data_IF_714906697310
#
_entry.id   IF_714906697310
#
_cell.length_a   1.000
_cell.length_b   1.000
_cell.length_c   1.000
_cell.angle_alpha   90.00
_cell.angle_beta   90.00
_cell.angle_gamma   90.00
#
_symmetry.space_group_name_H-M   'P 1'
#
loop_
_entity.id
_entity.type
_entity.pdbx_description
1 polymer ?
#
# COMPACT_ATOMS: atom_id res chain seq x y z
N UNK A 1 50.00 -55.82 41.62
CA UNK A 1 51.13 -56.37 40.43
C UNK A 1 51.40 -55.67 39.63
N UNK A 2 52.13 -55.05 38.74
CA UNK A 2 52.64 -54.93 37.67
C UNK A 2 52.49 -53.40 36.89
N UNK A 3 52.71 -52.40 37.19
CA UNK A 3 53.00 -51.55 36.20
C UNK A 3 53.02 -51.58 35.07
N UNK A 4 52.51 -50.64 33.91
CA UNK A 4 52.88 -50.80 32.57
C UNK A 4 52.69 -49.35 32.58
N UNK A 5 53.98 -48.81 31.93
CA UNK A 5 54.58 -47.63 31.48
C UNK A 5 54.23 -47.63 29.80
N UNK A 6 53.22 -46.07 29.55
CA UNK A 6 53.11 -45.94 28.25
C UNK A 6 53.33 -44.47 27.86
N UNK A 7 54.50 -44.71 27.02
CA UNK A 7 55.12 -43.65 26.33
C UNK A 7 54.52 -42.95 25.42
N UNK A 8 54.15 -41.10 26.24
CA UNK A 8 53.44 -40.55 24.98
C UNK A 8 54.33 -39.75 24.16
N UNK A 9 53.80 -40.21 22.92
CA UNK A 9 54.66 -39.60 21.31
C UNK A 9 54.28 -38.40 21.12
N UNK A 10 54.46 -37.33 21.63
CA UNK A 10 53.94 -35.81 21.14
C UNK A 10 54.19 -35.92 19.37
N UNK A 11 53.56 -35.53 18.30
CA UNK A 11 53.49 -35.27 17.39
C UNK A 11 53.17 -33.44 17.15
N UNK A 12 53.92 -33.04 16.77
CA UNK A 12 53.62 -31.79 16.59
C UNK A 12 53.73 -31.37 15.41
N UNK A 13 52.31 -31.29 14.60
CA UNK A 13 51.50 -30.66 13.43
C UNK A 13 51.83 -29.62 13.01
N UNK A 14 52.98 -28.54 12.34
CA UNK A 14 53.29 -27.51 12.48
C UNK A 14 51.78 -27.75 11.09
N UNK A 15 50.49 -26.84 10.94
CA UNK A 15 49.57 -26.38 10.22
C UNK A 15 50.10 -25.21 9.50
N UNK A 16 50.86 -24.65 8.73
CA UNK A 16 50.63 -23.36 7.72
C UNK A 16 49.48 -23.20 7.38
N UNK A 17 48.71 -22.24 8.52
CA UNK A 17 47.07 -21.60 8.09
C UNK A 17 47.64 -20.20 6.71
N UNK A 18 47.71 -20.15 5.83
CA UNK A 18 47.20 -19.13 4.68
C UNK A 18 45.82 -18.79 5.13
N UNK A 19 45.84 -17.56 5.69
CA UNK A 19 44.97 -16.68 6.26
C UNK A 19 44.28 -16.08 5.30
N UNK A 20 43.21 -16.94 4.71
CA UNK A 20 42.62 -16.51 3.80
C UNK A 20 42.15 -14.79 3.80
N UNK A 21 42.60 -13.63 3.56
CA UNK A 21 41.57 -12.45 4.49
C UNK A 21 40.25 -12.39 2.83
N UNK A 22 39.04 -12.94 3.95
CA UNK A 22 38.05 -12.68 3.69
C UNK A 22 37.28 -11.07 3.83
N UNK A 23 37.37 -10.76 2.25
CA UNK A 23 37.12 -9.53 2.41
C UNK A 23 35.50 -9.27 2.74
N UNK A 24 35.24 -8.37 3.92
CA UNK A 24 34.15 -8.39 4.50
C UNK A 24 33.81 -6.93 4.28
N UNK A 25 33.51 -6.61 2.62
CA UNK A 25 32.20 -5.37 2.21
C UNK A 25 31.27 -6.11 1.80
N UNK A 26 30.57 -6.53 2.99
CA UNK A 26 28.82 -6.17 2.80
C UNK A 26 28.74 -4.90 3.41
N UNK A 27 27.85 -4.25 2.60
CA UNK A 27 27.20 -3.52 2.76
C UNK A 27 26.42 -3.53 4.30
N UNK A 28 27.04 -2.29 5.30
CA UNK A 28 26.24 -2.40 6.47
C UNK A 28 24.60 -2.78 6.40
N UNK A 29 23.89 -3.37 6.07
CA UNK A 29 22.01 -3.93 6.13
C UNK A 29 22.04 -2.95 7.73
N UNK A 30 21.91 -2.32 7.76
CA UNK A 30 21.29 -1.90 9.56
C UNK A 30 20.67 -2.61 9.65
N UNK A 31 20.91 -3.76 10.89
CA UNK A 31 20.13 -4.46 11.67
C UNK A 31 18.24 -3.90 11.61
N UNK A 32 17.62 -4.36 10.81
CA UNK A 32 15.92 -3.99 11.54
C UNK A 32 15.75 -4.73 12.92
N UNK A 33 16.19 -4.55 14.14
CA UNK A 33 15.90 -5.24 15.37
C UNK A 33 14.27 -5.08 14.94
N UNK A 34 13.50 -6.64 14.94
CA UNK A 34 11.99 -6.20 14.56
C UNK A 34 12.21 -7.10 16.75
N UNK A 35 11.38 -6.45 17.33
CA UNK A 35 11.29 -6.76 18.57
C UNK A 35 9.77 -7.30 18.46
N UNK A 36 9.82 -8.38 19.43
CA UNK A 36 8.67 -9.33 19.66
C UNK A 36 7.20 -8.88 20.44
N UNK A 37 6.38 -8.48 19.65
CA UNK A 37 5.41 -7.82 20.70
C UNK A 37 3.91 -8.49 21.10
N UNK A 38 4.67 -9.88 21.33
CA UNK A 38 3.89 -10.96 21.91
C UNK A 38 2.72 -11.30 20.67
N UNK A 39 1.53 -11.76 21.24
CA UNK A 39 0.39 -12.29 20.63
C UNK A 39 -0.30 -11.09 19.74
N UNK A 40 -0.42 -10.82 18.63
CA UNK A 40 -1.14 -9.60 18.37
C UNK A 40 -1.78 -9.74 16.99
N UNK A 41 -3.49 -9.76 17.10
CA UNK A 41 -3.77 -10.03 15.32
C UNK A 41 -3.26 -8.64 14.64
N UNK A 42 -2.10 -9.07 13.56
CA UNK A 42 -1.92 -7.50 12.70
C UNK A 42 -2.20 -7.81 11.51
N UNK A 43 -3.17 -8.36 10.83
CA UNK A 43 -3.92 -8.34 9.96
C UNK A 43 -4.73 -6.98 9.47
N UNK A 44 -4.80 -5.77 10.18
CA UNK A 44 -5.03 -4.66 10.46
C UNK A 44 -4.25 -3.36 9.33
N UNK A 45 -4.47 -2.30 9.01
CA UNK A 45 -6.69 -2.29 8.58
C UNK A 45 -6.90 -2.61 7.60
N UNK A 46 -8.50 -3.03 7.51
CA UNK A 46 -9.32 -3.22 6.61
C UNK A 46 -10.45 -2.86 6.75
N UNK A 47 -11.16 -2.63 5.24
CA UNK A 47 -12.19 -1.95 5.12
C UNK A 47 -13.51 -2.41 6.13
N UNK A 48 -13.73 -0.98 6.71
CA UNK A 48 -15.27 -1.48 7.09
C UNK A 48 -16.70 -1.32 6.84
N UNK A 49 -17.18 -2.42 7.32
CA UNK A 49 -18.76 -2.59 6.39
C UNK A 49 -19.57 -3.09 7.40
N UNK A 50 -20.40 -2.34 6.97
CA UNK A 50 -22.22 -2.59 7.87
C UNK A 50 -23.22 -3.72 7.40
N UNK A 51 -23.25 -5.13 8.24
CA UNK A 51 -23.83 -6.43 7.80
C UNK A 51 -25.40 -5.85 8.13
N UNK A 52 -25.97 -6.26 7.07
CA UNK A 52 -27.86 -6.11 6.44
C UNK A 52 -28.45 -6.99 6.78
N UNK A 53 -29.28 -7.26 7.77
CA UNK A 53 -30.12 -8.24 7.94
C UNK A 53 -31.61 -8.88 7.97
N UNK A 54 -32.54 -9.27 7.38
CA UNK A 54 -33.82 -9.29 8.59
C UNK A 54 -33.82 -9.68 9.74
N UNK A 55 -34.10 -9.83 10.86
CA UNK A 55 -34.44 -10.25 12.09
C UNK A 55 -35.82 -10.34 12.80
N UNK A 56 -36.78 -11.55 12.76
CA UNK A 56 -38.39 -10.87 13.08
C UNK A 56 -38.97 -9.85 11.90
N UNK A 57 -39.37 -10.24 10.82
CA UNK A 57 -39.58 -9.40 9.96
C UNK A 57 -38.88 -7.68 10.08
N UNK A 58 -37.74 -7.56 10.66
CA UNK A 58 -37.03 -6.12 10.58
C UNK A 58 -35.95 -5.80 10.45
N UNK A 59 -35.38 -5.26 9.25
CA UNK A 59 -34.00 -4.89 9.05
C UNK A 59 -33.23 -4.49 10.48
N UNK A 60 -32.37 -5.20 10.34
CA UNK A 60 -30.85 -4.89 11.48
C UNK A 60 -30.23 -4.72 11.10
N UNK A 61 -29.09 -3.99 11.24
CA UNK A 61 -27.82 -3.63 10.91
C UNK A 61 -26.36 -3.93 11.92
N UNK A 62 -25.45 -4.13 11.29
CA UNK A 62 -24.16 -4.70 12.50
C UNK A 62 -22.62 -4.07 11.76
N UNK A 63 -21.94 -3.24 12.53
CA UNK A 63 -20.59 -3.53 11.95
C UNK A 63 -20.04 -4.38 12.22
N UNK A 64 -19.25 -4.82 11.02
CA UNK A 64 -18.40 -5.79 11.15
C UNK A 64 -16.61 -5.18 10.53
N UNK A 65 -15.76 -5.51 11.62
CA UNK A 65 -14.34 -5.52 11.39
C UNK A 65 -13.60 -6.82 10.85
N UNK A 66 -14.25 -8.09 11.23
CA UNK A 66 -13.80 -9.34 11.13
C UNK A 66 -14.04 -10.04 9.59
N UNK A 67 -13.28 -9.66 8.53
CA UNK A 67 -13.74 -10.08 7.19
C UNK A 67 -12.75 -10.54 7.03
N UNK A 68 -12.83 -11.52 6.22
CA UNK A 68 -11.53 -12.34 5.07
C UNK A 68 -12.00 -12.48 3.59
N UNK A 69 -10.97 -12.21 2.96
CA UNK A 69 -11.26 -12.87 1.35
C UNK A 69 -10.67 -14.39 1.94
N UNK A 70 -11.42 -15.66 1.52
CA UNK A 70 -11.13 -17.04 1.61
C UNK A 70 -10.99 -18.00 -0.25
N UNK A 71 -10.69 -16.87 -1.04
CA UNK A 71 -11.29 -17.56 -2.72
C UNK A 71 -11.64 -16.45 -3.80
N UNK A 72 -11.56 -16.88 -4.46
CA UNK A 72 -11.83 -15.76 -5.95
C UNK A 72 -13.51 -15.42 -5.84
N UNK A 73 -14.26 -15.95 -5.25
CA UNK A 73 -15.80 -16.19 -4.81
C UNK A 73 -16.43 -16.23 -3.39
N UNK A 74 -15.39 -15.97 -2.42
CA UNK A 74 -16.23 -16.54 -0.95
C UNK A 74 -15.45 -15.28 -0.42
N UNK A 75 -16.32 -14.96 0.97
CA UNK A 75 -16.11 -13.61 2.03
C UNK A 75 -16.19 -14.42 2.99
N UNK A 76 -15.77 -14.49 4.06
CA UNK A 76 -15.58 -14.52 5.24
C UNK A 76 -16.33 -13.75 6.63
N UNK A 77 -17.11 -13.53 7.03
CA UNK A 77 -17.69 -12.47 8.16
C UNK A 77 -17.49 -13.59 9.44
N UNK A 78 -16.76 -13.12 10.35
CA UNK A 78 -16.55 -13.35 11.79
C UNK A 78 -17.35 -12.58 12.78
N UNK A 79 -18.47 -13.34 13.42
CA UNK A 79 -19.53 -11.79 14.00
C UNK A 79 -20.05 -12.83 15.17
N UNK A 80 -19.17 -12.27 16.62
CA UNK A 80 -20.07 -12.70 17.72
C UNK A 80 -20.92 -13.42 17.86
N UNK A 81 -21.30 -14.15 18.63
CA UNK A 81 -22.46 -15.25 18.58
C UNK A 81 -23.58 -14.75 19.62
N UNK A 82 -23.37 -13.38 20.17
CA UNK A 82 -24.11 -12.54 21.13
C UNK A 82 -24.48 -11.82 20.74
N UNK A 83 -24.20 -11.55 18.83
CA UNK A 83 -25.14 -10.25 17.99
C UNK A 83 -26.41 -11.11 17.40
N UNK A 84 -27.14 -9.94 17.79
CA UNK A 84 -28.62 -10.13 17.07
C UNK A 84 -28.61 -10.24 15.85
N UNK A 85 -28.38 -10.07 14.79
CA UNK A 85 -28.32 -10.07 13.55
C UNK A 85 -27.76 -11.40 12.93
N UNK A 86 -27.22 -12.59 13.95
CA UNK A 86 -26.98 -13.48 13.38
C UNK A 86 -27.90 -14.54 13.58
N UNK A 87 -28.75 -14.20 14.15
CA UNK A 87 -30.52 -15.32 14.20
C UNK A 87 -31.05 -15.14 12.88
N UNK A 88 -31.21 -13.94 12.42
CA UNK A 88 -31.45 -13.78 10.71
C UNK A 88 -30.87 -14.42 10.17
N UNK A 89 -29.57 -14.03 9.98
CA UNK A 89 -28.79 -14.38 9.24
C UNK A 89 -28.41 -15.72 8.95
N UNK A 90 -28.63 -17.09 10.02
CA UNK A 90 -28.48 -18.20 10.42
C UNK A 90 -30.09 -18.40 9.77
N UNK A 91 -31.19 -18.06 9.55
CA UNK A 91 -32.61 -18.16 9.48
C UNK A 91 -32.53 -18.21 7.57
N UNK A 92 -32.15 -17.20 7.56
CA UNK A 92 -32.59 -16.54 6.15
C UNK A 92 -31.50 -17.25 5.28
N UNK A 93 -30.25 -17.29 5.62
CA UNK A 93 -29.23 -17.88 4.75
C UNK A 93 -28.26 -16.54 3.68
N UNK A 94 -29.27 -15.30 4.21
CA UNK A 94 -28.69 -13.93 3.09
C UNK A 94 -28.46 -13.41 4.34
N UNK A 95 -27.26 -12.33 3.79
CA UNK A 95 -27.48 -10.88 4.38
C UNK A 95 -26.86 -9.76 3.26
N UNK A 96 -26.05 -8.95 3.55
CA UNK A 96 -25.49 -7.69 3.00
C UNK A 96 -24.44 -7.23 3.71
N UNK A 97 -23.40 -6.85 2.82
CA UNK A 97 -22.19 -6.21 3.26
C UNK A 97 -21.77 -5.11 2.82
N UNK A 98 -21.99 -4.15 3.33
CA UNK A 98 -22.17 -2.46 2.87
C UNK A 98 -21.00 -1.63 3.21
N UNK A 99 -20.27 -1.10 2.12
CA UNK A 99 -18.87 -0.75 2.49
C UNK A 99 -19.33 0.77 3.26
N UNK A 100 -18.36 1.25 4.43
CA UNK A 100 -18.53 2.56 4.77
C UNK A 100 -17.99 3.52 4.33
N UNK A 101 -18.33 4.78 3.95
CA UNK A 101 -17.36 5.73 3.63
C UNK A 101 -17.68 6.72 4.87
N UNK A 102 -16.71 7.91 4.64
CA UNK A 102 -16.45 8.97 5.55
C UNK A 102 -17.85 9.58 6.05
N UNK A 103 -18.85 9.73 5.23
CA UNK A 103 -19.90 10.57 4.90
C UNK A 103 -21.52 9.64 5.88
N UNK A 104 -21.28 8.08 6.10
CA UNK A 104 -22.27 7.22 6.17
C UNK A 104 -21.13 6.45 7.92
N UNK A 105 -19.93 7.01 8.30
CA UNK A 105 -19.15 6.85 9.30
C UNK A 105 -20.01 6.68 10.74
N UNK A 106 -20.45 7.56 10.97
CA UNK A 106 -21.14 7.84 12.36
C UNK A 106 -22.18 7.29 12.58
N UNK A 107 -22.94 6.65 11.75
CA UNK A 107 -24.52 5.84 11.69
C UNK A 107 -24.02 4.57 11.77
N UNK A 108 -22.73 4.13 10.86
CA UNK A 108 -21.85 2.76 11.23
C UNK A 108 -21.59 2.50 12.37
N UNK A 109 -20.48 4.00 13.44
CA UNK A 109 -20.24 3.42 14.73
C UNK A 109 -21.17 3.49 15.36
N UNK A 110 -22.75 4.14 15.10
CA UNK A 110 -23.69 3.97 16.13
C UNK A 110 -24.21 2.93 16.04
N UNK A 111 -24.63 2.07 14.77
CA UNK A 111 -25.22 0.84 14.65
C UNK A 111 -24.19 -0.56 14.77
N UNK A 112 -22.92 -0.18 15.18
CA UNK A 112 -21.83 -1.05 15.80
C UNK A 112 -22.06 -0.95 17.26
N UNK A 113 -22.41 -0.07 18.09
CA UNK A 113 -22.31 0.53 19.77
C UNK A 113 -23.13 0.07 20.32
N UNK A 114 -24.46 -0.25 19.45
CA UNK A 114 -25.75 -0.75 20.07
C UNK A 114 -26.11 -2.00 19.85
N UNK A 115 -27.04 -3.00 20.77
CA UNK A 115 -27.58 -4.43 20.34
C UNK A 115 -28.94 -4.13 19.53
N UNK A 116 -29.30 -4.36 18.64
CA UNK A 116 -30.40 -4.67 17.86
C UNK A 116 -31.46 -5.40 18.69
N UNK A 117 -31.37 -6.27 19.59
CA UNK A 117 -32.48 -6.66 20.82
C UNK A 117 -32.82 -5.96 22.01
N UNK A 118 -32.09 -4.57 22.01
CA UNK A 118 -32.51 -3.61 22.52
C UNK A 118 -32.96 -2.32 22.23
N UNK A 119 -32.86 -1.83 21.02
CA UNK A 119 -32.68 -1.07 20.29
C UNK A 119 -33.40 -1.13 19.13
N UNK A 120 -34.36 -0.21 18.08
CA UNK A 120 -34.90 -0.85 16.79
C UNK A 120 -33.60 0.36 15.77
N UNK A 121 -32.78 -0.81 14.87
CA UNK A 121 -31.91 -0.04 14.05
C UNK A 121 -32.31 0.13 12.25
N UNK A 122 -33.52 -0.16 12.39
CA UNK A 122 -34.00 -0.44 11.00
C UNK A 122 -33.97 1.17 10.79
N UNK A 123 -34.08 2.10 10.94
CA UNK A 123 -34.49 2.99 10.03
C UNK A 123 -32.45 3.99 10.06
N UNK A 124 -31.66 3.37 10.82
CA UNK A 124 -30.73 4.79 10.92
C UNK A 124 -30.13 4.71 9.47
N UNK A 125 -30.24 3.92 8.51
CA UNK A 125 -29.76 4.13 6.91
C UNK A 125 -30.94 4.31 6.17
N UNK A 126 -30.68 5.11 5.37
CA UNK A 126 -32.16 4.85 4.05
C UNK A 126 -31.36 3.22 3.26
N UNK A 127 -32.98 2.81 2.82
CA UNK A 127 -32.47 2.04 2.14
C UNK A 127 -33.37 0.62 1.64
N UNK A 128 -32.88 0.42 0.62
CA UNK A 128 -34.56 -0.45 -0.05
C UNK A 128 -33.75 -2.34 -0.12
N UNK A 129 -34.58 -3.02 -0.59
CA UNK A 129 -34.61 -4.51 -0.48
C UNK A 129 -33.93 -5.07 -1.56
N UNK A 130 -32.78 -5.30 -1.97
CA UNK A 130 -32.22 -5.78 -3.37
C UNK A 130 -32.47 -7.25 -3.55
N UNK A 131 -32.21 -7.32 -5.22
CA UNK A 131 -32.87 -8.56 -5.61
C UNK A 131 -32.72 -10.04 -5.13
N UNK A 132 -31.49 -10.19 -4.05
CA UNK A 132 -31.90 -11.09 -3.28
C UNK A 132 -32.15 -11.27 -1.93
N UNK A 133 -33.00 -10.29 -1.76
CA UNK A 133 -34.10 -10.02 -0.47
C UNK A 133 -33.38 -9.30 0.62
N UNK A 134 -32.22 -9.22 0.50
CA UNK A 134 -31.26 -8.65 1.80
C UNK A 134 -31.27 -6.70 1.68
N UNK A 135 -31.18 -6.17 2.85
CA UNK A 135 -31.26 -4.35 2.88
C UNK A 135 -30.06 -4.29 2.25
N UNK A 136 -30.31 -3.47 1.34
CA UNK A 136 -28.94 -2.61 0.95
C UNK A 136 -29.24 -1.26 1.24
N UNK A 137 -28.19 -0.32 1.55
CA UNK A 137 -27.97 0.72 2.38
C UNK A 137 -27.87 2.06 0.63
N UNK A 138 -28.96 2.58 0.99
CA UNK A 138 -28.54 3.59 -0.41
C UNK A 138 -27.68 4.67 -0.39
N UNK A 139 -26.81 5.29 0.88
CA UNK A 139 -25.79 6.06 1.02
C UNK A 139 -24.36 5.07 1.39
N UNK A 140 -24.20 3.60 0.82
CA UNK A 140 -23.42 3.12 0.73
C UNK A 140 -22.86 3.13 -0.39
N UNK A 141 -21.32 3.50 -0.60
CA UNK A 141 -20.70 3.91 -1.85
C UNK A 141 -20.69 2.36 -2.88
N UNK A 142 -20.57 1.21 -2.00
CA UNK A 142 -20.49 -0.42 -2.39
C UNK A 142 -21.25 -1.11 -1.68
N UNK A 143 -22.23 -2.24 -1.75
CA UNK A 143 -22.78 -3.53 -1.53
C UNK A 143 -23.10 -3.98 -2.00
N UNK A 144 -22.83 -5.50 -1.48
CA UNK A 144 -22.47 -6.50 -1.76
C UNK A 144 -24.09 -7.42 -1.43
N UNK A 145 -24.73 -8.44 -2.18
CA UNK A 145 -25.59 -9.17 -1.47
C UNK A 145 -24.90 -10.57 -1.46
N UNK A 146 -25.19 -11.33 -0.30
CA UNK A 146 -24.65 -12.46 -0.38
C UNK A 146 -25.31 -13.98 0.37
N UNK A 147 -25.46 -14.93 -0.09
CA UNK A 147 -25.95 -16.14 0.15
C UNK A 147 -24.73 -16.83 1.20
N UNK A 148 -25.06 -17.15 2.74
CA UNK A 148 -24.07 -17.90 3.35
C UNK A 148 -24.09 -19.66 3.05
N UNK A 149 -23.30 -19.85 2.29
CA UNK A 149 -23.28 -21.33 2.15
C UNK A 149 -22.60 -22.09 3.19
N UNK A 150 -21.78 -21.79 4.18
CA UNK A 150 -21.80 -22.79 5.21
C UNK A 150 -21.56 -21.50 6.41
N UNK A 151 -21.19 -22.34 7.80
CA UNK A 151 -21.36 -21.35 9.10
C UNK A 151 -19.97 -22.36 10.00
N UNK A 152 -18.84 -21.87 10.04
CA UNK A 152 -17.80 -22.47 10.93
C UNK A 152 -18.06 -22.07 12.19
N UNK A 153 -18.83 -22.42 13.45
CA UNK A 153 -18.16 -22.31 14.12
C UNK A 153 -17.14 -22.24 15.32
N UNK A 154 -16.83 -21.18 15.90
CA UNK A 154 -15.15 -20.91 17.14
C UNK A 154 -16.22 -20.54 18.20
N UNK A 155 -15.03 -20.92 19.37
CA UNK A 155 -15.92 -20.53 20.78
C UNK A 155 -16.10 -19.11 20.79
N UNK A 156 -16.78 -18.52 20.48
CA UNK A 156 -17.11 -17.09 20.58
C UNK A 156 -17.87 -16.38 19.65
N UNK A 157 -17.71 -17.40 18.26
CA UNK A 157 -18.04 -16.40 16.79
C UNK A 157 -18.33 -17.11 16.23
N UNK A 158 -20.03 -16.87 15.38
CA UNK A 158 -20.44 -17.20 14.10
C UNK A 158 -19.44 -16.89 13.19
N UNK A 159 -18.70 -17.52 12.04
CA UNK A 159 -17.98 -17.68 10.75
C UNK A 159 -18.76 -18.39 9.69
N UNK A 160 -19.45 -16.86 9.32
CA UNK A 160 -20.26 -16.81 7.86
C UNK A 160 -19.28 -16.98 6.65
N UNK A 161 -19.60 -18.23 6.06
CA UNK A 161 -18.52 -18.45 4.73
C UNK A 161 -19.74 -18.09 3.82
N UNK A 162 -19.96 -16.97 3.06
CA UNK A 162 -20.71 -16.25 1.97
C UNK A 162 -20.06 -16.57 0.65
N UNK A 163 -21.37 -16.47 -0.59
CA UNK A 163 -20.59 -16.04 -1.95
C UNK A 163 -21.81 -14.93 -2.06
N UNK A 164 -20.86 -13.82 -2.82
CA UNK A 164 -21.29 -12.89 -3.92
C UNK A 164 -22.48 -13.18 -5.22
N UNK A 165 -23.66 -12.66 -4.21
CA UNK A 165 -24.68 -12.79 -5.59
C UNK A 165 -25.04 -11.85 -6.34
N UNK A 166 -24.88 -10.79 -6.12
CA UNK A 166 -25.17 -9.15 -6.57
C UNK A 166 -23.99 -7.92 -6.12
N UNK A 167 -23.36 -7.13 -6.73
CA UNK A 167 -22.40 -5.75 -6.31
C UNK A 167 -23.67 -4.58 -6.62
N UNK A 168 -23.93 -3.85 -5.88
CA UNK A 168 -24.50 -2.89 -6.24
C UNK A 168 -23.35 -1.49 -5.95
N UNK A 169 -22.75 -0.61 -6.84
CA UNK A 169 -21.70 0.51 -6.88
C UNK A 169 -22.56 1.66 -7.21
N UNK A 170 -22.01 2.77 -6.54
CA UNK A 170 -22.68 4.05 -6.88
C UNK A 170 -21.91 4.63 -7.96
N UNK A 171 -22.67 5.27 -8.80
CA UNK A 171 -22.40 5.77 -10.02
C UNK A 171 -20.66 6.79 -10.18
N UNK A 172 -20.40 7.45 -9.42
CA UNK A 172 -19.65 7.91 -9.09
C UNK A 172 -18.23 7.37 -8.38
N UNK A 173 -18.46 6.06 -8.21
CA UNK A 173 -17.08 4.85 -7.79
C UNK A 173 -17.19 4.06 -8.96
N UNK A 174 -17.43 4.06 -9.72
CA UNK A 174 -17.03 3.40 -11.48
C UNK A 174 -16.08 4.43 -12.02
N UNK A 175 -15.66 3.70 -13.12
CA UNK A 175 -14.15 4.42 -13.98
C UNK A 175 -15.41 4.69 -15.10
N UNK A 176 -15.07 5.00 -16.66
CA UNK A 176 -15.35 5.53 -17.71
C UNK A 176 -15.69 4.01 -18.33
N UNK A 177 -15.42 3.29 -18.24
CA UNK A 177 -15.57 1.63 -18.52
C UNK A 177 -16.71 1.15 -17.65
N UNK A 178 -17.57 1.76 -16.71
CA UNK A 178 -18.24 0.91 -15.44
C UNK A 178 -17.62 -0.20 -14.97
N UNK A 179 -16.04 0.30 -14.83
CA UNK A 179 -15.50 -0.80 -13.17
C UNK A 179 -15.55 0.12 -12.19
N UNK A 180 -15.21 -0.42 -11.10
CA UNK A 180 -14.67 -0.25 -10.04
C UNK A 180 -13.76 0.48 -9.82
N UNK A 181 -13.64 1.96 -9.51
CA UNK A 181 -12.13 2.81 -9.43
C UNK A 181 -12.04 2.92 -7.35
N UNK A 182 -11.09 2.40 -6.94
CA UNK A 182 -10.60 2.17 -5.65
C UNK A 182 -10.14 4.07 -5.54
N UNK A 183 -9.68 4.01 -6.30
CA UNK A 183 -9.05 6.02 -5.93
C UNK A 183 -10.52 6.63 -5.30
N UNK A 184 -11.63 6.66 -6.17
CA UNK A 184 -13.00 7.11 -5.75
C UNK A 184 -13.66 6.23 -4.80
N UNK A 185 -13.40 5.29 -5.07
CA UNK A 185 -14.32 4.39 -3.91
C UNK A 185 -14.66 4.32 -2.32
N UNK A 186 -12.55 4.46 -2.17
CA UNK A 186 -12.55 5.33 -0.98
C UNK A 186 -12.68 5.01 0.77
N UNK A 187 -13.30 3.28 0.87
CA UNK A 187 -13.85 3.23 1.95
C UNK A 187 -12.78 4.01 2.91
N UNK A 188 -13.39 3.76 4.35
CA UNK A 188 -13.40 3.83 5.55
C UNK A 188 -12.56 2.40 6.18
N UNK A 189 -11.24 2.58 6.95
CA UNK A 189 -10.62 1.81 7.13
C UNK A 189 -10.99 1.28 8.83
N UNK A 190 -10.86 0.16 9.31
CA UNK A 190 -10.78 -0.10 10.59
C UNK A 190 -9.34 -0.88 11.23
N UNK A 191 -8.64 0.02 12.34
CA UNK A 191 -7.78 -0.50 12.82
C UNK A 191 -8.18 -1.30 14.00
N UNK A 192 -7.21 -2.49 14.12
CA UNK A 192 -7.82 -2.83 15.36
C UNK A 192 -6.25 -3.54 15.96
N UNK A 193 -5.79 -3.91 17.37
CA UNK A 193 -6.65 -3.05 18.66
C UNK A 193 -7.15 -1.50 18.89
N UNK A 194 -6.52 -1.00 18.06
CA UNK A 194 -6.39 0.59 18.60
C UNK A 194 -7.88 1.09 18.35
N UNK A 195 -8.50 0.62 17.86
CA UNK A 195 -10.41 1.08 17.41
C UNK A 195 -10.28 2.25 17.07
N UNK A 196 -9.11 2.50 15.74
CA UNK A 196 -9.15 3.84 15.34
C UNK A 196 -9.75 3.71 13.49
N UNK A 197 -9.99 4.19 13.00
CA UNK A 197 -10.52 4.77 11.62
C UNK A 197 -9.96 5.26 10.93
N UNK A 198 -9.20 5.07 9.56
CA UNK A 198 -8.27 5.73 8.80
C UNK A 198 -8.88 5.57 7.17
N UNK A 199 -8.38 6.42 7.17
CA UNK A 199 -8.39 6.73 5.25
C UNK A 199 -7.93 5.96 4.49
N UNK A 200 -8.21 5.58 3.12
CA UNK A 200 -8.12 4.75 2.05
C UNK A 200 -6.63 6.00 1.79
N UNK A 201 -5.49 5.31 1.58
CA UNK A 201 -4.24 6.08 0.83
C UNK A 201 -4.55 6.42 -1.05
N UNK A 202 -3.31 6.71 -0.75
CA UNK A 202 -3.36 6.45 -2.61
C UNK A 202 -2.83 5.45 -3.53
N UNK A 203 -2.70 4.86 -4.89
CA UNK A 203 -2.24 3.55 -5.53
C UNK A 203 -1.08 4.13 -5.48
N UNK A 204 -0.42 3.09 -4.64
CA UNK A 204 1.33 3.39 -4.42
C UNK A 204 2.14 2.21 -5.71
N UNK A 205 1.19 1.81 -6.11
CA UNK A 205 1.89 0.59 -7.65
C UNK A 205 0.49 -0.73 -8.40
N UNK A 206 1.22 -0.95 -8.90
CA UNK A 206 0.26 -2.16 -9.37
C UNK A 206 0.81 -3.54 -9.37
N UNK A 207 0.05 -4.46 -9.16
CA UNK A 207 0.26 -5.68 -8.85
C UNK A 207 0.61 -6.46 -10.01
N UNK A 208 2.18 -7.76 -9.61
CA UNK A 208 2.72 -8.10 -11.24
C UNK A 208 3.59 -6.44 -11.89
N UNK A 209 3.91 -5.64 -12.04
CA UNK A 209 4.38 -4.68 -12.42
C UNK A 209 5.53 -4.03 -11.60
N UNK A 210 5.32 -4.22 -10.53
CA UNK A 210 6.63 -4.04 -9.76
C UNK A 210 7.77 -4.29 -9.64
N UNK A 211 7.93 -5.01 -11.32
CA UNK A 211 9.92 -5.30 -11.78
C UNK A 211 10.21 -4.09 -12.30
N UNK A 212 8.97 -3.79 -12.85
CA UNK A 212 9.34 -2.65 -13.58
C UNK A 212 9.44 -1.14 -12.67
N UNK A 213 9.41 -0.80 -11.18
CA UNK A 213 9.44 -0.03 -10.57
C UNK A 213 9.72 -0.49 -9.13
N UNK A 214 10.95 -1.16 -9.35
CA UNK A 214 11.64 -0.97 -7.54
C UNK A 214 11.13 -0.36 -7.14
N UNK A 215 11.01 -0.60 -5.91
CA UNK A 215 10.62 0.33 -4.37
C UNK A 215 11.70 1.38 -4.28
N UNK A 216 11.38 2.63 -4.11
CA UNK A 216 12.24 3.69 -4.12
C UNK A 216 13.17 3.64 -2.59
N UNK A 217 14.46 3.94 -3.04
CA UNK A 217 15.29 3.56 -2.15
C UNK A 217 15.07 4.93 -1.69
N UNK A 218 15.45 4.24 0.39
CA UNK A 218 15.19 5.19 1.14
C UNK A 218 16.39 6.49 1.26
N UNK A 219 15.79 7.67 1.24
CA UNK A 219 16.51 8.46 0.73
C UNK A 219 17.63 9.20 1.85
N UNK A 220 18.94 9.52 1.50
CA UNK A 220 19.94 9.69 2.62
C UNK A 220 19.04 10.95 2.71
N UNK A 221 19.45 11.79 4.40
CA UNK A 221 19.23 13.00 4.99
C UNK A 221 20.37 14.31 3.80
N UNK A 222 19.73 14.77 3.56
CA UNK A 222 20.80 16.76 2.90
C UNK A 222 22.13 16.66 3.67
N UNK A 223 23.42 16.91 3.36
CA UNK A 223 24.30 16.74 4.22
C UNK A 223 24.90 18.97 3.75
N UNK A 224 25.38 19.42 4.74
CA UNK A 224 26.14 20.42 4.44
C UNK A 224 26.36 20.80 2.86
N UNK A 225 26.81 20.13 2.36
CA UNK A 225 27.61 20.01 1.13
C UNK A 225 26.22 19.67 0.12
N UNK A 226 25.18 19.96 0.69
CA UNK A 226 24.22 18.57 -0.55
C UNK A 226 24.16 20.12 -1.98
N UNK A 227 23.55 19.45 -3.06
CA UNK A 227 23.53 20.30 -3.94
C UNK A 227 22.06 20.67 -4.14
N UNK A 228 21.49 21.48 -4.64
CA UNK A 228 20.46 22.06 -5.24
C UNK A 228 20.42 22.72 -6.35
N UNK A 229 20.35 22.40 -7.88
CA UNK A 229 20.35 22.53 -9.13
C UNK A 229 19.04 22.45 -9.69
N UNK A 230 19.48 23.69 -10.52
CA UNK A 230 18.46 24.74 -11.63
C UNK A 230 18.83 23.92 -13.13
N UNK A 231 18.46 23.01 -13.83
CA UNK A 231 18.72 23.03 -15.44
C UNK A 231 17.97 23.56 -16.11
N UNK A 232 18.22 24.19 -16.99
CA UNK A 232 17.61 24.81 -18.21
C UNK A 232 17.46 24.15 -19.45
N UNK A 233 16.79 23.69 -20.24
CA UNK A 233 16.99 22.96 -21.27
C UNK A 233 16.52 23.10 -22.75
N UNK A 234 16.91 23.64 -23.64
CA UNK A 234 15.81 23.69 -24.88
C UNK A 234 16.65 22.85 -25.83
N UNK A 235 15.83 22.13 -26.44
CA UNK A 235 15.70 21.13 -27.18
C UNK A 235 14.75 21.54 -28.53
N UNK A 236 15.87 20.99 -29.53
CA UNK A 236 15.14 20.73 -30.92
C UNK A 236 13.61 20.31 -31.15
N UNK A 237 12.63 20.65 -32.15
CA UNK A 237 11.11 20.04 -32.11
C UNK A 237 11.31 19.17 -32.77
N UNK A 238 12.03 18.46 -33.42
CA UNK A 238 12.14 17.72 -34.51
C UNK A 238 12.61 16.41 -33.11
N UNK A 239 12.91 16.28 -31.88
CA UNK A 239 13.58 15.71 -31.08
C UNK A 239 12.64 15.49 -29.22
N UNK A 240 11.85 16.31 -30.05
CA UNK A 240 11.03 16.36 -28.20
C UNK A 240 10.53 15.37 -27.68
N UNK A 241 9.83 14.39 -28.59
CA UNK A 241 9.27 13.58 -28.04
C UNK A 241 10.11 12.04 -27.48
N UNK A 242 11.54 12.46 -28.25
CA UNK A 242 12.67 11.28 -28.12
C UNK A 242 13.29 11.73 -26.72
N UNK A 243 13.40 13.03 -26.91
CA UNK A 243 14.09 13.21 -25.71
C UNK A 243 13.14 13.05 -24.39
N UNK A 244 11.75 13.58 -24.64
CA UNK A 244 11.19 13.20 -23.35
C UNK A 244 10.88 12.23 -22.59
N UNK A 245 11.49 10.89 -23.48
CA UNK A 245 11.90 9.55 -23.56
C UNK A 245 12.66 9.18 -22.21
N UNK A 246 14.23 10.03 -22.47
CA UNK A 246 15.21 9.99 -22.06
C UNK A 246 15.14 10.68 -20.83
N UNK A 247 14.26 11.69 -20.74
CA UNK A 247 14.41 12.51 -19.83
C UNK A 247 13.32 11.87 -18.39
N UNK A 248 12.03 11.04 -18.81
CA UNK A 248 11.98 10.56 -18.10
C UNK A 248 12.09 9.55 -17.17
N UNK A 249 12.86 8.64 -18.06
CA UNK A 249 13.64 7.08 -17.87
C UNK A 249 14.84 7.69 -17.29
N UNK A 250 15.88 8.63 -16.57
CA UNK A 250 16.62 8.75 -15.82
C UNK A 250 16.12 9.79 -15.10
N UNK A 251 15.05 10.44 -14.47
CA UNK A 251 14.79 10.68 -13.49
C UNK A 251 14.10 9.87 -12.69
N UNK A 252 12.93 9.12 -13.67
CA UNK A 252 12.47 7.68 -12.50
C UNK A 252 13.24 7.30 -11.87
N UNK A 253 14.53 5.87 -12.68
CA UNK A 253 15.27 5.26 -12.78
C UNK A 253 16.14 6.25 -11.20
N UNK A 254 17.31 7.31 -11.31
CA UNK A 254 17.46 8.19 -10.21
C UNK A 254 16.98 7.87 -8.81
N UNK A 255 15.79 9.00 -9.27
CA UNK A 255 15.03 8.74 -7.91
C UNK A 255 14.44 7.46 -7.43
N UNK A 256 14.26 6.39 -7.96
CA UNK A 256 14.48 4.98 -7.53
C UNK A 256 15.61 4.36 -7.24
N UNK A 257 16.76 4.28 -7.51
CA UNK A 257 18.03 3.57 -6.84
C UNK A 257 18.98 4.49 -6.39
N UNK A 258 19.11 5.70 -6.69
CA UNK A 258 20.42 6.11 -5.85
C UNK A 258 19.64 7.12 -4.38
N UNK A 259 19.87 7.12 -3.39
CA UNK A 259 19.54 7.17 -2.25
C UNK A 259 19.86 8.71 -1.96
N UNK A 260 21.25 8.90 -2.53
CA UNK A 260 21.50 10.67 -2.46
C UNK A 260 21.17 11.50 -3.37
N UNK A 261 19.85 11.06 -4.33
CA UNK A 261 19.19 11.34 -5.52
C UNK A 261 17.89 11.75 -4.84
N UNK A 262 17.94 13.36 -4.05
CA UNK A 262 16.58 13.80 -3.45
C UNK A 262 15.25 13.97 -3.78
N UNK A 263 15.18 14.89 -5.07
CA UNK A 263 14.18 15.21 -5.87
C UNK A 263 15.06 15.32 -7.15
N UNK A 264 14.04 15.49 -8.63
CA UNK A 264 14.12 15.23 -9.80
C UNK A 264 12.93 15.80 -10.66
N UNK A 265 12.42 17.15 -10.38
CA UNK A 265 11.33 17.46 -11.20
C UNK A 265 11.63 18.09 -12.44
N UNK A 266 11.04 17.72 -13.47
CA UNK A 266 11.32 17.81 -14.74
C UNK A 266 9.87 18.38 -14.96
N UNK A 267 10.12 19.86 -15.54
CA UNK A 267 8.92 20.79 -16.12
C UNK A 267 8.80 21.04 -17.76
N UNK A 268 8.16 21.30 -18.61
CA UNK A 268 8.05 21.80 -19.36
C UNK A 268 7.20 22.97 -19.92
N UNK A 269 7.69 24.38 -20.66
CA UNK A 269 6.69 24.91 -20.56
C UNK A 269 5.48 24.76 -21.37
N UNK A 270 4.31 25.39 -21.36
CA UNK A 270 3.29 25.09 -21.79
C UNK A 270 3.34 25.71 -23.41
N UNK A 271 3.78 27.22 -23.32
CA UNK A 271 3.67 27.85 -24.45
C UNK A 271 4.77 27.75 -25.45
N UNK A 272 6.10 27.28 -25.11
CA UNK A 272 7.46 26.88 -25.16
C UNK A 272 7.69 25.11 -25.42
N UNK A 273 7.26 24.29 -25.35
CA UNK A 273 7.14 22.72 -24.92
C UNK A 273 8.46 22.57 -25.09
N UNK A 274 9.25 23.18 -26.04
CA UNK A 274 10.93 22.84 -26.29
C UNK A 274 11.79 23.56 -25.08
N UNK A 275 11.14 24.16 -24.14
CA UNK A 275 12.33 24.72 -23.21
C UNK A 275 11.62 23.37 -21.62
N UNK A 276 12.39 23.00 -21.30
CA UNK A 276 12.17 22.54 -20.33
C UNK A 276 13.50 22.60 -18.78
N UNK A 277 12.70 22.79 -17.70
CA UNK A 277 13.44 22.54 -16.50
C UNK A 277 13.75 22.11 -15.57
N UNK A 278 14.56 21.49 -15.34
CA UNK A 278 14.68 20.51 -14.07
C UNK A 278 15.15 21.19 -12.69
N UNK A 279 14.48 20.95 -11.40
CA UNK A 279 14.60 20.77 -10.29
C UNK A 279 15.90 20.12 -10.24
N UNK A 280 16.61 19.60 -9.39
CA UNK A 280 17.37 18.37 -9.18
C UNK A 280 18.07 18.76 -7.10
N UNK A 281 17.65 17.66 -6.39
CA UNK A 281 18.74 17.98 -5.31
C UNK A 281 19.44 16.86 -5.01
N UNK A 282 20.89 16.90 -4.58
CA UNK A 282 21.27 15.76 -4.27
C UNK A 282 21.84 15.74 -2.80
N UNK A 283 21.78 14.69 -2.12
CA UNK A 283 22.29 14.76 -0.76
C UNK A 283 23.11 15.22 -0.17
N UNK A 284 24.46 14.92 -1.04
CA UNK A 284 25.56 15.55 -0.77
C UNK A 284 26.73 15.89 -1.88
N UNK A 285 27.53 16.58 -1.91
CA UNK A 285 28.53 16.46 -3.57
C UNK A 285 29.11 15.24 -4.07
N UNK A 286 29.15 14.13 -3.38
CA UNK A 286 29.70 12.56 -3.69
C UNK A 286 28.51 11.83 -3.78
N UNK A 287 26.91 12.25 -3.73
CA UNK A 287 26.10 12.07 -3.97
C UNK A 287 25.73 12.40 -5.79
N UNK A 288 25.86 13.53 -5.93
CA UNK A 288 25.92 14.17 -7.12
C UNK A 288 27.38 13.98 -8.56
N UNK A 289 28.29 13.15 -7.28
CA UNK A 289 29.36 12.94 -8.55
C UNK A 289 29.18 11.55 -8.76
N UNK A 290 28.68 10.53 -7.25
CA UNK A 290 28.39 9.32 -8.23
C UNK A 290 26.96 9.06 -9.48
N UNK A 291 25.79 10.12 -9.27
CA UNK A 291 24.66 10.36 -10.16
C UNK A 291 25.53 10.36 -11.52
N UNK A 292 25.91 11.59 -11.75
CA UNK A 292 26.61 11.62 -12.83
C UNK A 292 27.66 10.52 -13.89
N UNK A 293 27.87 9.71 -12.61
CA UNK A 293 29.16 8.91 -13.20
C UNK A 293 27.79 7.73 -12.91
N UNK A 294 26.82 7.30 -12.84
CA UNK A 294 25.87 6.02 -12.92
C UNK A 294 25.27 5.62 -14.68
N UNK A 295 25.12 4.53 -15.05
CA UNK A 295 25.03 4.05 -15.88
C UNK A 295 23.73 4.78 -16.85
N UNK A 296 23.04 5.06 -16.15
CA UNK A 296 21.27 5.60 -16.74
C UNK A 296 21.47 7.15 -17.34
N UNK A 297 22.61 7.76 -16.02
CA UNK A 297 23.04 9.43 -16.60
C UNK A 297 23.83 9.43 -17.68
N UNK A 298 24.82 8.74 -17.91
CA UNK A 298 25.62 8.46 -19.07
C UNK A 298 24.96 7.88 -20.03
N UNK A 299 24.35 7.41 -20.25
CA UNK A 299 22.73 6.90 -21.38
C UNK A 299 21.92 7.93 -21.73
N UNK A 300 21.63 8.87 -20.60
CA UNK A 300 20.64 9.95 -20.90
C UNK A 300 21.67 10.82 -21.17
N UNK A 301 23.05 11.21 -20.87
CA UNK A 301 23.11 11.77 -21.56
C UNK A 301 24.00 12.12 -22.88
N UNK A 302 24.30 11.25 -23.10
CA UNK A 302 24.95 10.45 -24.27
C UNK A 302 23.92 9.94 -25.30
N UNK A 303 22.84 9.94 -25.09
CA UNK A 303 21.80 9.85 -26.35
C UNK A 303 20.88 10.67 -26.64
N UNK A 304 20.89 12.38 -25.51
CA UNK A 304 20.31 13.30 -25.62
C UNK A 304 21.38 14.46 -26.26
N UNK A 305 22.67 14.00 -26.53
CA UNK A 305 23.75 15.23 -26.92
C UNK A 305 23.42 16.02 -28.07
N UNK A 306 23.14 15.58 -28.77
CA UNK A 306 22.54 15.95 -30.52
C UNK A 306 20.66 16.54 -30.31
N UNK A 307 20.13 16.70 -29.23
CA UNK A 307 19.11 16.84 -29.15
C UNK A 307 18.83 18.43 -28.66
N UNK A 308 19.63 18.63 -28.05
CA UNK A 308 20.03 19.54 -26.66
C UNK A 308 20.44 21.14 -27.58
N UNK A 309 19.55 22.06 -27.94
CA UNK A 309 20.18 23.48 -28.68
C UNK A 309 20.79 24.37 -27.69
N UNK A 310 19.90 24.50 -26.30
CA UNK A 310 20.58 25.21 -24.96
C UNK A 310 20.70 24.24 -23.96
N UNK A 311 21.90 24.48 -22.85
CA UNK A 311 21.95 23.96 -21.65
C UNK A 311 22.42 24.86 -20.51
N UNK A 312 21.55 25.51 -19.69
CA UNK A 312 22.36 26.38 -18.49
C UNK A 312 21.98 25.53 -17.36
N UNK A 313 23.41 25.75 -16.44
CA UNK A 313 22.80 24.84 -15.19
C UNK A 313 23.17 25.79 -14.19
N UNK A 314 22.45 26.32 -13.14
CA UNK A 314 22.95 27.06 -12.16
C UNK A 314 22.40 26.51 -10.53
N UNK A 315 23.51 26.63 -9.85
CA UNK A 315 23.32 25.88 -8.33
C UNK A 315 22.50 26.76 -7.26
N UNK A 316 21.39 26.66 -6.46
CA UNK A 316 20.40 26.88 -5.90
C UNK A 316 20.70 27.07 -4.34
N UNK A 317 20.33 27.75 -3.86
CA UNK A 317 20.08 28.05 -2.42
C UNK A 317 18.83 28.18 -1.96
N UNK A 318 18.63 26.60 -0.83
CA UNK A 318 17.32 26.42 -0.45
C UNK A 318 16.78 27.50 0.29
N UNK A 319 15.56 28.09 0.64
CA UNK A 319 15.26 29.51 1.21
C UNK A 319 14.51 29.28 2.34
N UNK A 320 14.06 27.25 2.53
CA UNK A 320 13.79 26.84 3.79
C UNK A 320 14.08 25.75 3.84
N UNK A 321 15.11 25.64 4.44
CA UNK A 321 16.24 23.91 5.13
C UNK A 321 15.24 23.34 5.64
N UNK A 322 15.39 21.89 5.63
CA UNK A 322 13.96 20.79 5.82
C UNK A 322 14.80 20.55 7.19
#
# INVERSE_FOLDING_TARGET
>A
MKTILSILTLFVMLSCSTAVKENTDQPNITEMNKKNIGNLLALYPKPMTVVGAQVEGKVNWLVVGHTGIIGHDRILLSMSKQHYTNQGIRKSKKLSINLVSREILSKADYVGSVSGAAVDKSNVFAYHIGENGTPVIDESPLTMECNVVDIYETDGFDNFICTVVNTYAAPDVLDNTGKLDYTRLKPVLFAFPTYSYLATGEIIGKCLNLDKQPAMCAKLPMATDGIVRLSKIEVWPEYLEEYMKYATEVGEVSLRTEPGVLTMYAVREKENPGMITILETYASKAAYESHIASEHFQKYKQGTLHMVKSLVLSDQTLLNPA
#
